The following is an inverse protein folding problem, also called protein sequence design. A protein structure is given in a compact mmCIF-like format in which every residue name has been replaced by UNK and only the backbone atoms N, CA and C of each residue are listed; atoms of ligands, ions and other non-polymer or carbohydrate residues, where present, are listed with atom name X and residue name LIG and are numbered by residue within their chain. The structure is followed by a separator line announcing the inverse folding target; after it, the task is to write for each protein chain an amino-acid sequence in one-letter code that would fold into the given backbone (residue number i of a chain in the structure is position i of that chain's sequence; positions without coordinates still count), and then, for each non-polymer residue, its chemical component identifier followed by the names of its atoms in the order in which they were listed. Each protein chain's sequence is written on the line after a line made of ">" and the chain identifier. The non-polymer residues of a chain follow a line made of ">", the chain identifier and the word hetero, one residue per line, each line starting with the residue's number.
data_IF_252548956495
#
_entry.id   IF_252548956495
#
_cell.length_a   1.000
_cell.length_b   1.000
_cell.length_c   1.000
_cell.angle_alpha   90.00
_cell.angle_beta   90.00
_cell.angle_gamma   90.00
#
_symmetry.space_group_name_H-M   'P 1'
#
loop_
_entity.id
_entity.type
_entity.pdbx_description
1 polymer ?
#
# COMPACT_ATOMS: atom_id res chain seq x y z
N UNK A 1 -13.20 5.21 25.70
CA UNK A 1 -12.34 5.16 25.24
C UNK A 1 -14.14 5.44 24.04
N UNK A 2 -14.28 6.60 23.29
CA UNK A 2 -14.98 6.68 22.44
C UNK A 2 -14.58 6.28 21.04
N UNK A 3 -15.15 5.43 20.30
CA UNK A 3 -14.87 5.03 19.04
C UNK A 3 -14.68 6.14 17.76
N UNK A 4 -14.56 7.44 17.95
CA UNK A 4 -14.39 8.33 16.99
C UNK A 4 -13.22 8.84 16.98
N UNK A 5 -12.64 8.30 15.70
CA UNK A 5 -11.06 9.43 14.91
C UNK A 5 -9.79 8.57 15.04
N UNK A 6 -10.12 7.10 15.24
CA UNK A 6 -9.09 6.51 14.64
C UNK A 6 -8.44 7.36 13.64
N UNK A 7 -6.82 7.47 14.00
CA UNK A 7 -6.14 7.89 12.66
C UNK A 7 -6.23 7.23 11.03
N UNK A 8 -6.35 7.23 10.05
CA UNK A 8 -6.22 6.42 8.90
C UNK A 8 -5.25 5.78 8.80
N UNK A 9 -3.61 6.01 9.94
CA UNK A 9 -2.57 5.33 10.15
C UNK A 9 -2.61 4.39 11.10
N UNK A 10 -3.19 4.48 12.47
CA UNK A 10 -3.70 3.82 13.32
C UNK A 10 -5.42 2.74 12.74
N UNK A 11 -5.85 3.14 12.07
CA UNK A 11 -7.18 1.78 11.33
C UNK A 11 -5.89 0.68 10.39
N UNK A 12 -5.19 1.33 9.47
CA UNK A 12 -4.47 0.41 8.69
C UNK A 12 -3.60 -0.53 9.66
N UNK A 13 -2.94 0.01 10.62
CA UNK A 13 -2.18 -0.83 11.48
C UNK A 13 -2.85 -1.76 12.59
N UNK A 14 -4.30 -1.42 12.90
CA UNK A 14 -5.66 -2.26 13.18
C UNK A 14 -5.42 -3.31 12.32
N UNK A 15 -6.26 -3.09 11.23
CA UNK A 15 -6.54 -3.96 10.46
C UNK A 15 -5.59 -4.69 9.77
N UNK A 16 -4.21 -4.23 9.85
CA UNK A 16 -3.02 -4.88 9.48
C UNK A 16 -2.96 -6.33 10.08
N UNK A 17 -2.78 -6.12 11.79
CA UNK A 17 -2.78 -7.22 12.88
C UNK A 17 -4.11 -7.99 12.30
N UNK A 18 -5.10 -7.74 12.37
CA UNK A 18 -6.03 -8.28 11.96
C UNK A 18 -5.98 -9.50 10.88
N UNK A 19 -5.91 -8.98 9.37
CA UNK A 19 -5.51 -9.82 8.51
C UNK A 19 -4.57 -10.70 9.10
N UNK A 20 -3.11 -10.53 9.03
CA UNK A 20 -2.16 -11.67 10.02
C UNK A 20 -2.60 -12.26 10.57
N UNK A 21 -3.27 -11.81 12.05
CA UNK A 21 -4.02 -13.21 12.56
C UNK A 21 -4.77 -14.19 11.97
N UNK A 22 -5.72 -13.63 10.83
CA UNK A 22 -6.62 -14.49 9.84
C UNK A 22 -5.73 -15.29 9.00
N UNK A 23 -4.37 -14.70 8.59
CA UNK A 23 -3.59 -15.66 7.83
C UNK A 23 -3.02 -16.74 8.53
N UNK A 24 -2.60 -16.58 9.82
CA UNK A 24 -2.29 -17.38 10.42
C UNK A 24 -3.25 -18.29 11.29
N UNK A 25 -4.34 -18.26 11.48
CA UNK A 25 -5.78 -19.01 11.55
C UNK A 25 -6.16 -19.60 10.87
N UNK A 26 -5.99 -19.23 9.30
CA UNK A 26 -6.88 -20.04 8.51
C UNK A 26 -6.16 -20.30 6.81
N UNK A 27 -4.83 -19.75 7.10
CA UNK A 27 -3.87 -19.34 6.23
C UNK A 27 -4.33 -18.55 5.07
N UNK A 28 -2.92 -17.45 4.41
CA UNK A 28 -3.23 -17.28 3.08
C UNK A 28 -4.19 -17.60 1.67
N UNK A 29 -4.31 -19.10 1.59
CA UNK A 29 -5.21 -19.43 0.78
C UNK A 29 -6.75 -19.20 0.85
N UNK A 30 -7.15 -19.16 2.07
CA UNK A 30 -8.81 -18.47 2.43
C UNK A 30 -8.71 -16.51 2.27
N UNK A 31 -7.72 -16.30 2.45
CA UNK A 31 -7.82 -14.53 1.94
C UNK A 31 -8.93 -14.77 0.45
N UNK A 32 -9.16 -13.41 0.55
CA UNK A 32 -10.02 -12.47 -0.75
C UNK A 32 -8.40 -12.15 -1.43
N UNK A 33 -9.00 -11.95 -2.89
CA UNK A 33 -7.89 -10.92 -3.10
C UNK A 33 -7.66 -10.08 -2.76
N UNK A 34 -8.52 -8.75 -2.32
CA UNK A 34 -8.01 -7.52 -1.73
C UNK A 34 -6.78 -7.85 -0.72
N UNK A 35 -7.84 -8.95 0.27
CA UNK A 35 -6.27 -9.36 1.14
C UNK A 35 -5.47 -9.85 1.01
N UNK A 36 -5.05 -10.47 -0.25
CA UNK A 36 -3.80 -11.30 -0.56
C UNK A 36 -3.18 -10.22 -1.81
N UNK A 37 -3.68 -9.04 -2.11
CA UNK A 37 -3.20 -8.01 -2.65
C UNK A 37 -2.28 -6.83 -1.34
N UNK A 38 -3.02 -6.71 -0.45
CA UNK A 38 -2.70 -6.00 0.49
C UNK A 38 -1.33 -7.09 1.74
N UNK A 39 -1.67 -8.20 1.87
CA UNK A 39 -0.53 -8.89 2.49
C UNK A 39 0.44 -9.39 1.73
N UNK A 40 0.71 -9.15 0.09
CA UNK A 40 2.00 -9.16 -0.32
C UNK A 40 2.89 -8.23 -1.00
N UNK A 41 1.90 -6.78 -0.89
CA UNK A 41 2.48 -5.40 -1.33
C UNK A 41 3.04 -5.09 0.41
N UNK A 42 2.20 -5.16 1.55
CA UNK A 42 2.30 -4.84 2.57
C UNK A 42 3.88 -5.89 2.87
N UNK A 43 3.51 -6.70 3.05
CA UNK A 43 5.25 -7.92 3.17
C UNK A 43 6.37 -6.48 2.46
N UNK A 44 5.97 -6.74 1.31
CA UNK A 44 6.95 -6.23 0.56
C UNK A 44 7.75 -5.04 1.12
N UNK A 45 6.96 -4.10 1.34
CA UNK A 45 7.21 -2.86 1.80
C UNK A 45 8.04 -2.83 3.16
N UNK A 46 7.23 -3.72 3.88
CA UNK A 46 7.79 -3.87 5.70
C UNK A 46 9.11 -4.69 5.55
N UNK A 47 9.41 -5.80 4.52
CA UNK A 47 10.82 -6.03 3.84
C UNK A 47 11.90 -5.14 3.69
N UNK A 48 11.17 -4.31 2.82
CA UNK A 48 12.16 -3.59 2.42
C UNK A 48 12.37 -2.35 3.31
N UNK A 49 11.91 -2.08 4.14
CA UNK A 49 11.91 -0.96 4.75
C UNK A 49 12.84 -1.47 6.05
N UNK A 50 12.84 -2.93 6.58
CA UNK A 50 14.07 -3.01 7.48
C UNK A 50 15.16 -3.66 6.88
N UNK A 51 15.63 -3.76 5.27
CA UNK A 51 17.14 -4.18 5.40
C UNK A 51 16.97 -3.87 3.57
N UNK A 52 16.41 -3.57 3.14
CA UNK A 52 16.32 -3.18 1.64
C UNK A 52 15.54 -4.14 0.67
N UNK A 53 15.94 -4.57 -0.62
CA UNK A 53 14.83 -5.52 -1.27
C UNK A 53 15.43 -7.07 -1.04
N UNK A 54 16.58 -7.07 -0.87
CA UNK A 54 17.23 -8.06 -0.43
C UNK A 54 16.60 -8.70 0.52
N UNK A 55 16.41 -7.75 1.79
CA UNK A 55 15.66 -8.24 2.87
C UNK A 55 14.13 -9.56 2.85
N UNK A 56 13.93 -8.67 1.71
CA UNK A 56 12.31 -9.69 1.23
C UNK A 56 12.40 -11.06 0.54
N UNK A 57 13.84 -11.33 -0.26
CA UNK A 57 14.03 -12.42 -0.95
C UNK A 57 15.03 -13.36 -0.09
N UNK A 58 15.58 -12.88 1.24
CA UNK A 58 16.36 -13.60 2.05
C UNK A 58 15.71 -14.35 3.28
N UNK A 59 14.30 -13.69 3.17
CA UNK A 59 12.94 -13.92 4.09
C UNK A 59 12.05 -14.86 3.80
N UNK A 60 11.10 -14.91 4.25
CA UNK A 60 9.48 -15.58 3.90
C UNK A 60 8.73 -14.99 2.97
N UNK A 61 9.22 -13.49 3.13
CA UNK A 61 8.80 -12.46 2.11
C UNK A 61 8.43 -12.96 0.39
N UNK A 62 9.84 -13.43 -0.07
CA UNK A 62 9.67 -14.37 -1.14
C UNK A 62 9.12 -15.75 -1.55
N UNK A 63 8.55 -15.93 -0.51
CA UNK A 63 7.82 -17.58 -0.88
C UNK A 63 6.29 -17.55 -1.37
N UNK A 64 6.49 -16.01 -1.61
CA UNK A 64 4.89 -15.71 -1.96
C UNK A 64 5.32 -14.68 -3.47
N UNK A 65 6.71 -14.47 -3.60
CA UNK A 65 7.18 -14.36 -4.69
C UNK A 65 6.12 -14.02 -6.27
N UNK A 66 5.67 -14.78 -6.33
CA UNK A 66 4.99 -14.67 -8.12
C UNK A 66 3.41 -13.93 -7.56
N UNK A 67 2.83 -14.45 -6.13
CA UNK A 67 1.63 -13.76 -5.82
C UNK A 67 2.07 -11.98 -5.51
N UNK A 68 3.00 -11.72 -5.07
CA UNK A 68 3.76 -10.38 -4.90
C UNK A 68 3.64 -9.62 -6.38
N UNK A 69 4.37 -10.03 -7.49
CA UNK A 69 4.23 -9.44 -8.67
C UNK A 69 2.93 -9.74 -9.14
N UNK A 70 2.03 -10.89 -8.82
CA UNK A 70 0.94 -10.51 -9.09
C UNK A 70 -0.03 -9.20 -8.67
N UNK A 71 0.19 -9.16 -7.26
CA UNK A 71 -0.16 -7.99 -6.28
C UNK A 71 0.06 -6.30 -7.37
N UNK A 72 1.16 -6.69 -7.28
CA UNK A 72 1.83 -5.32 -7.90
C UNK A 72 1.25 -4.78 -9.23
N UNK A 73 1.41 -5.91 -10.05
CA UNK A 73 0.16 -5.66 -11.92
C UNK A 73 -0.88 -5.13 -11.09
N UNK A 74 -1.41 -5.63 -10.31
CA UNK A 74 -2.98 -5.11 -10.12
C UNK A 74 -3.14 -3.77 -9.64
N UNK A 75 -2.25 -3.59 -8.72
CA UNK A 75 -1.77 -2.54 -8.12
C UNK A 75 -1.05 -1.17 -9.64
N UNK A 76 -0.88 -1.53 -10.70
CA UNK A 76 -0.14 -0.81 -11.66
C UNK A 76 1.14 -0.16 -11.27
N UNK A 77 1.73 -1.13 -10.08
CA UNK A 77 2.69 -0.73 -9.84
C UNK A 77 4.70 -1.07 -10.33
N UNK A 78 4.56 -0.75 -11.90
CA UNK A 78 5.67 -1.45 -12.81
C UNK A 78 6.65 -0.80 -12.32
N UNK A 79 7.24 -0.26 -11.94
CA UNK A 79 8.40 0.26 -11.20
C UNK A 79 8.62 -0.29 -9.97
N UNK A 80 7.99 -0.92 -8.98
CA UNK A 80 8.47 -1.65 -7.74
C UNK A 80 9.19 -3.21 -8.65
N UNK A 81 7.76 -3.27 -9.31
CA UNK A 81 7.81 -4.56 -10.09
C UNK A 81 9.27 -5.24 -10.81
N UNK A 82 10.02 -3.66 -11.54
CA UNK A 82 11.00 -4.14 -12.46
C UNK A 82 12.18 -3.96 -11.59
N UNK A 83 11.94 -3.77 -10.43
CA UNK A 83 12.77 -3.73 -9.23
C UNK A 83 12.87 -5.05 -8.61
N UNK A 84 11.64 -5.53 -8.22
CA UNK A 84 12.06 -6.86 -7.99
C UNK A 84 12.66 -8.23 -9.36
N UNK A 85 12.36 -7.61 -10.40
CA UNK A 85 12.72 -8.53 -11.76
C UNK A 85 14.25 -8.14 -11.80
N UNK A 86 15.04 -7.20 -11.61
CA UNK A 86 16.25 -6.86 -11.43
C UNK A 86 16.82 -8.15 -10.43
N UNK A 87 16.62 -8.04 -9.52
CA UNK A 87 17.06 -9.16 -8.09
C UNK A 87 17.04 -10.25 -8.63
N UNK A 88 16.21 -10.76 -9.05
CA UNK A 88 15.35 -11.84 -9.52
C UNK A 88 16.36 -12.51 -10.82
N UNK A 89 16.52 -11.45 -11.45
CA UNK A 89 18.05 -11.71 -12.36
C UNK A 89 19.65 -12.49 -11.45
N UNK A 90 19.28 -12.50 -10.48
CA UNK A 90 20.72 -12.60 -9.65
C UNK A 90 20.55 -13.73 -9.61
N UNK A 91 19.17 -15.02 -9.99
CA UNK A 91 19.39 -16.09 -9.69
C UNK A 91 18.93 -16.96 -11.53
N UNK A 92 20.49 -17.92 -11.57
CA UNK A 92 19.98 -18.06 -12.94
C UNK A 92 18.87 -19.17 -13.74
N UNK A 93 18.54 -19.68 -12.31
CA UNK A 93 17.61 -20.86 -12.81
C UNK A 93 16.41 -20.90 -12.04
N UNK A 94 15.99 -19.32 -12.01
CA UNK A 94 15.10 -18.55 -11.30
C UNK A 94 15.18 -18.36 -10.03
N UNK A 95 14.03 -17.80 -8.87
CA UNK A 95 14.39 -17.94 -7.70
C UNK A 95 13.77 -18.91 -6.79
N UNK A 96 14.56 -19.75 -6.07
CA UNK A 96 14.34 -20.95 -5.54
C UNK A 96 13.16 -20.69 -4.39
N UNK A 97 12.20 -21.99 -4.20
CA UNK A 97 10.98 -21.95 -3.81
C UNK A 97 11.42 -21.67 -2.05
N UNK A 98 12.35 -22.26 -1.70
CA UNK A 98 13.37 -22.21 0.12
C UNK A 98 13.71 -21.02 -0.07
N UNK A 99 13.32 -20.37 1.39
CA UNK A 99 14.21 -19.43 1.46
C UNK A 99 15.93 -19.75 1.86
N UNK A 100 16.58 -21.18 2.50
CA UNK A 100 17.42 -21.77 2.37
C UNK A 100 18.32 -21.60 1.11
N UNK A 101 17.37 -22.39 0.01
CA UNK A 101 18.06 -21.85 -1.36
C UNK A 101 18.25 -20.87 -1.76
N UNK A 102 17.19 -20.12 -1.64
CA UNK A 102 17.46 -18.44 -1.74
C UNK A 102 18.77 -18.00 -1.03
N UNK A 103 19.02 -18.02 0.08
CA UNK A 103 19.90 -17.44 1.07
C UNK A 103 21.55 -18.34 0.30
N UNK A 104 21.66 -19.66 -0.30
CA UNK A 104 23.15 -20.45 -0.51
C UNK A 104 23.02 -19.57 -1.87
N UNK A 105 22.03 -19.41 -3.07
CA UNK A 105 22.26 -18.69 -3.78
C UNK A 105 23.26 -17.25 -4.04
N UNK A 106 22.32 -16.73 -2.90
CA UNK A 106 23.17 -14.86 -3.04
C UNK A 106 24.50 -15.14 -1.89
N UNK A 107 24.46 -16.19 -0.99
CA UNK A 107 25.89 -16.13 -0.60
C UNK A 107 26.94 -16.33 -0.91
N UNK A 108 26.97 -17.78 -1.86
CA UNK A 108 27.44 -18.38 -3.01
C UNK A 108 28.15 -17.46 -3.94
N UNK A 109 27.89 -16.32 -4.37
CA UNK A 109 28.14 -15.50 -5.46
C UNK A 109 28.99 -14.47 -4.45
N UNK A 110 30.25 -14.15 -5.04
CA UNK A 110 31.14 -13.45 -5.11
C UNK A 110 30.53 -11.85 -5.24
N UNK A 111 31.02 -11.09 -3.67
CA UNK A 111 30.40 -9.80 -3.59
C UNK A 111 31.59 -8.65 -4.18
N UNK A 112 30.66 -7.90 -4.98
CA UNK A 112 31.61 -7.75 -6.31
C UNK A 112 31.06 -6.03 -6.36
N UNK A 113 31.93 -4.84 -6.44
CA UNK A 113 31.17 -3.48 -6.32
C UNK A 113 30.15 -3.15 -7.42
N UNK A 114 30.12 -4.45 -8.15
CA UNK A 114 28.95 -4.33 -9.16
C UNK A 114 27.21 -4.59 -8.93
N UNK A 115 27.45 -5.84 -8.10
CA UNK A 115 26.39 -6.39 -6.60
C UNK A 115 26.07 -5.49 -5.86
N UNK A 116 27.17 -4.89 -5.18
CA UNK A 116 26.31 -3.70 -3.91
C UNK A 116 26.06 -2.75 -4.97
N UNK A 117 26.57 -2.35 -5.76
CA UNK A 117 26.24 -0.94 -6.64
C UNK A 117 24.30 -1.27 -7.06
N UNK A 118 24.22 -2.89 -7.64
CA UNK A 118 22.75 -3.11 -7.76
C UNK A 118 21.78 -3.17 -6.75
N UNK A 119 22.29 -3.15 -5.39
CA UNK A 119 21.78 -3.48 -4.32
C UNK A 119 20.93 -1.89 -4.12
N UNK A 120 22.22 -1.15 -3.77
CA UNK A 120 22.05 0.01 -3.36
C UNK A 120 21.00 1.12 -4.67
N UNK A 121 21.22 0.87 -5.94
CA UNK A 121 20.36 1.37 -7.03
C UNK A 121 19.00 0.57 -6.94
N UNK A 122 18.62 -0.50 -6.95
CA UNK A 122 17.68 -0.82 -6.33
C UNK A 122 16.65 -0.62 -5.21
N UNK A 123 17.73 -0.52 -3.97
CA UNK A 123 16.46 0.34 -3.22
C UNK A 123 16.38 0.95 -2.99
N UNK A 124 17.18 1.99 -3.32
CA UNK A 124 17.36 4.03 -3.89
C UNK A 124 16.11 4.00 -4.79
N UNK A 125 15.71 2.93 -5.60
CA UNK A 125 14.63 3.58 -6.65
C UNK A 125 13.05 3.05 -5.83
N UNK A 126 13.40 1.37 -5.03
CA UNK A 126 12.04 1.19 -4.25
C UNK A 126 12.08 2.08 -3.26
N UNK A 127 12.79 2.50 -1.96
CA UNK A 127 12.43 3.95 -1.57
C UNK A 127 12.01 5.17 -2.04
N UNK A 128 12.19 5.67 -2.94
CA UNK A 128 11.60 6.23 -4.03
C UNK A 128 10.21 6.13 -4.21
N UNK A 129 9.93 4.87 -4.79
CA UNK A 129 8.33 4.42 -4.95
C UNK A 129 7.56 4.09 -3.78
N UNK A 130 8.34 4.17 -2.48
CA UNK A 130 7.05 3.62 -1.06
C UNK A 130 5.84 4.32 -1.08
N UNK A 131 5.63 5.67 -0.90
CA UNK A 131 4.70 6.82 -1.04
C UNK A 131 4.24 6.33 -2.31
N UNK A 132 4.21 6.12 -3.41
CA UNK A 132 3.53 5.70 -4.18
C UNK A 132 2.64 4.54 -4.20
N UNK A 133 3.54 3.58 -3.62
CA UNK A 133 3.10 2.40 -3.42
C UNK A 133 1.99 1.99 -2.30
N UNK A 134 2.36 2.70 -1.66
CA UNK A 134 1.61 2.98 -0.29
C UNK A 134 -0.07 3.70 -0.91
N UNK A 135 0.07 4.96 -1.35
CA UNK A 135 -0.82 5.50 -2.18
C UNK A 135 -1.82 4.69 -2.90
N UNK A 136 -1.33 4.02 -3.84
CA UNK A 136 -1.94 2.95 -4.91
C UNK A 136 -2.46 1.12 -3.81
N UNK A 137 -1.88 1.10 -2.92
CA UNK A 137 -2.39 0.61 -2.04
C UNK A 137 -3.46 0.50 -1.27
N UNK A 138 -3.36 1.58 -0.62
CA UNK A 138 -4.56 2.40 0.24
C UNK A 138 -6.19 2.59 -0.91
N UNK A 139 -5.31 3.56 -1.97
CA UNK A 139 -6.79 3.48 -2.93
C UNK A 139 -7.10 2.24 -3.21
N UNK A 140 -6.73 0.70 -4.01
CA UNK A 140 -6.72 -0.59 -3.73
C UNK A 140 -7.97 -0.90 -2.35
N UNK A 141 -7.30 -0.96 -1.14
CA UNK A 141 -7.96 -1.11 -0.49
C UNK A 141 -9.69 -0.62 -0.33
N UNK A 142 -9.59 0.92 -0.30
CA UNK A 142 -10.62 2.15 -0.54
C UNK A 142 -11.40 1.96 -1.45
N UNK A 143 -10.99 1.55 -2.41
CA UNK A 143 -12.18 1.03 -3.50
C UNK A 143 -12.93 -0.48 -3.21
N UNK A 144 -12.30 -1.37 -2.63
CA UNK A 144 -12.35 -2.88 -2.28
C UNK A 144 -13.55 -2.91 -1.11
N UNK A 145 -13.63 -1.72 -0.29
CA UNK A 145 -14.37 -1.57 0.79
C UNK A 145 -14.16 -2.00 1.79
N UNK A 146 -12.08 -1.91 2.06
CA UNK A 146 -11.12 -1.67 3.25
C UNK A 146 -10.96 -0.58 3.44
N UNK A 147 -11.79 0.74 4.11
CA UNK A 147 -11.24 2.08 4.21
C UNK A 147 -11.99 1.79 6.14
N UNK A 148 -11.59 2.75 6.47
CA UNK A 148 -12.17 3.39 8.10
C UNK A 148 -13.69 3.95 7.67
N UNK A 149 -14.60 3.30 8.67
CA UNK A 149 -16.04 3.47 8.55
C UNK A 149 -16.07 5.09 8.87
N UNK A 150 -16.18 5.93 8.12
CA UNK A 150 -16.25 7.42 7.56
C UNK A 150 -14.95 7.86 7.80
N UNK A 151 -14.46 8.54 7.02
CA UNK A 151 -14.07 9.99 6.68
C UNK A 151 -15.63 10.81 6.58
N UNK A 152 -16.45 11.57 7.66
CA UNK A 152 -17.13 11.94 7.47
C UNK A 152 -16.86 13.42 6.50
N UNK A 153 -16.98 13.92 5.41
CA UNK A 153 -16.57 14.68 5.03
C UNK A 153 -17.14 15.51 5.91
N UNK A 154 -15.84 16.73 6.42
CA UNK A 154 -16.08 17.55 7.25
C UNK A 154 -17.32 18.56 6.43
N UNK A 155 -18.36 18.70 7.06
CA UNK A 155 -19.70 19.41 6.34
C UNK A 155 -18.62 20.82 6.19
N UNK A 156 -18.72 21.06 4.85
CA UNK A 156 -18.36 22.38 5.01
C UNK A 156 -19.74 23.17 5.64
N UNK A 157 -19.66 23.74 6.37
CA UNK A 157 -20.27 24.77 7.04
C UNK A 157 -21.39 25.42 6.09
N UNK A 158 -22.74 25.39 5.66
CA UNK A 158 -23.73 25.51 5.29
C UNK A 158 -23.19 27.13 5.69
N UNK A 159 -23.31 27.70 4.86
CA UNK A 159 -22.82 29.60 4.94
C UNK A 159 -24.18 29.95 5.58
N UNK A 160 -23.98 30.21 6.63
CA UNK A 160 -25.60 30.80 7.74
C UNK A 160 -26.12 31.70 6.50
N UNK A 161 -27.57 31.74 6.18
CA UNK A 161 -28.33 33.23 6.46
C UNK A 161 -28.16 34.02 5.35
N UNK A 162 -29.12 34.26 4.08
CA UNK A 162 -29.44 34.95 2.83
C UNK A 162 -30.96 34.81 2.70
N UNK A 163 -31.98 35.11 3.94
CA UNK A 163 -32.70 35.75 4.00
C UNK A 163 -32.21 37.27 3.85
N UNK A 164 -32.86 37.74 2.87
CA UNK A 164 -33.24 39.14 2.66
C UNK A 164 -34.63 39.08 1.85
N UNK A 165 -35.44 39.34 2.48
CA UNK A 165 -36.97 39.32 2.22
C UNK A 165 -37.14 40.59 1.32
N UNK A 166 -38.38 40.37 0.73
CA UNK A 166 -38.96 40.93 -0.16
C UNK A 166 -39.78 42.20 0.52
N UNK A 167 -39.44 43.26 0.03
CA UNK A 167 -40.10 44.14 0.88
C UNK A 167 -41.45 44.87 -0.37
N UNK A 168 -42.57 44.62 -0.53
CA UNK A 168 -43.52 45.16 -1.61
C UNK A 168 -44.08 46.29 -0.94
N UNK A 169 -44.10 47.54 -1.40
CA UNK A 169 -45.09 48.60 -1.30
C UNK A 169 -44.42 49.49 -0.67
N UNK A 170 -44.45 50.92 -1.64
CA UNK A 170 -44.84 52.12 -1.39
C UNK A 170 -46.02 52.42 -2.05
N UNK A 171 -47.13 53.01 -1.43
CA UNK A 171 -48.07 53.83 -2.27
C UNK A 171 -47.61 55.34 -1.52
N UNK A 172 -48.16 55.98 -2.61
CA UNK A 172 -48.07 57.60 -2.16
C UNK A 172 -48.09 58.90 -3.13
N UNK A 173 -49.21 58.69 -3.88
CA UNK A 173 -49.06 60.47 -4.58
C UNK A 173 -48.79 60.29 -6.11
N UNK A 174 -50.38 60.68 -6.48
CA UNK A 174 -51.46 61.99 -6.73
C UNK A 174 -50.78 62.86 -7.24
N UNK A 175 -51.74 63.10 -8.41
CA UNK A 175 -52.00 64.39 -9.19
C UNK A 175 -50.60 65.00 -10.08
N UNK A 176 -51.53 65.43 -11.20
CA UNK A 176 -51.60 66.12 -12.21
C UNK A 176 -50.02 66.72 -13.07
#
# INVERSE_FOLDING_TARGET
>A
MSIEELTMNEWLDQKWIELWNKVEAQGYSRLTLTEQVWTDVRVLIDSTANGGVISYFINSGADRLRQCLFALRVLGADTARAQLERVMALFPDGVPETMEERNRVISSCDYDEKRERLFEDVDDNMFREFDRLEQKLASFLAHNGLSPPALVPYKTDAGSSGEATAAKEVEGGLER
#
